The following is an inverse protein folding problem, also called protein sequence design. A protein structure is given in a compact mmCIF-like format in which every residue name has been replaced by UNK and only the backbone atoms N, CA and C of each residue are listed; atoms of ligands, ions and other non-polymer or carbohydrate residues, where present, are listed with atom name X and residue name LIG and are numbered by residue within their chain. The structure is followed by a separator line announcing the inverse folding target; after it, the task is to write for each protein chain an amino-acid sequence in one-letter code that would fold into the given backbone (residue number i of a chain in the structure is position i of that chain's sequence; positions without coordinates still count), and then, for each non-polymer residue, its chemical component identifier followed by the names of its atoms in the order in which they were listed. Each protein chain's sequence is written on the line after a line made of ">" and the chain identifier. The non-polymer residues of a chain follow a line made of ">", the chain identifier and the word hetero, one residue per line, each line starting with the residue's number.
data_IF_706317592009
#
_entry.id   IF_706317592009
#
_cell.length_a   1.000
_cell.length_b   1.000
_cell.length_c   1.000
_cell.angle_alpha   90.00
_cell.angle_beta   90.00
_cell.angle_gamma   90.00
#
_symmetry.space_group_name_H-M   'P 1'
#
loop_
_entity.id
_entity.type
_entity.pdbx_description
1 polymer ?
#
# COMPACT_ATOMS: atom_id res chain seq x y z
N UNK A 1 -10.09 -28.88 -39.08
CA UNK A 1 -9.10 -29.92 -38.37
C UNK A 1 -8.05 -29.61 -37.59
N UNK A 2 -7.68 -28.29 -36.73
CA UNK A 2 -6.48 -28.12 -36.63
C UNK A 2 -6.61 -28.25 -34.57
N UNK A 3 -6.00 -29.09 -34.19
CA UNK A 3 -5.61 -29.55 -32.79
C UNK A 3 -4.53 -28.45 -32.07
N UNK A 4 -5.16 -27.82 -31.20
CA UNK A 4 -4.69 -26.97 -30.64
C UNK A 4 -4.22 -27.66 -29.10
N UNK A 5 -3.30 -27.93 -28.75
CA UNK A 5 -2.51 -29.06 -28.50
C UNK A 5 -2.92 -28.75 -26.04
N UNK A 6 -3.58 -28.97 -25.90
CA UNK A 6 -3.63 -29.09 -24.07
C UNK A 6 -2.13 -29.31 -23.59
N UNK A 7 -1.80 -27.88 -23.35
CA UNK A 7 -0.44 -27.64 -22.32
C UNK A 7 -1.06 -27.42 -20.80
N UNK A 8 -1.08 -28.82 -19.97
CA UNK A 8 -1.29 -28.82 -18.87
C UNK A 8 0.38 -28.71 -18.28
N UNK A 9 0.02 -27.66 -17.53
CA UNK A 9 1.04 -27.27 -16.01
C UNK A 9 0.23 -27.57 -14.55
N UNK A 10 0.00 -28.40 -14.02
CA UNK A 10 -0.36 -28.52 -12.79
C UNK A 10 0.79 -28.20 -11.73
N UNK A 11 0.86 -26.74 -11.39
CA UNK A 11 1.16 -26.16 -10.05
C UNK A 11 -0.03 -25.61 -8.76
N UNK A 12 -0.49 -26.52 -8.04
CA UNK A 12 -1.42 -25.48 -6.93
C UNK A 12 -0.58 -24.63 -6.53
N UNK A 13 -1.15 -23.28 -7.27
CA UNK A 13 -1.10 -22.34 -6.01
C UNK A 13 -1.85 -21.12 -6.85
N UNK A 14 -3.02 -20.40 -6.12
CA UNK A 14 -4.23 -19.99 -6.43
C UNK A 14 -3.67 -18.89 -7.29
N UNK A 15 -4.44 -18.77 -8.10
CA UNK A 15 -4.12 -17.79 -9.37
C UNK A 15 -4.94 -16.85 -9.01
N UNK A 16 -4.75 -15.81 -8.46
CA UNK A 16 -5.04 -14.62 -8.24
C UNK A 16 -5.60 -13.83 -9.13
N UNK A 17 -7.11 -13.07 -9.14
CA UNK A 17 -8.06 -12.44 -10.51
C UNK A 17 -6.85 -11.31 -10.73
N UNK A 18 -7.41 -10.75 -12.03
CA UNK A 18 -6.35 -9.73 -12.79
C UNK A 18 -7.06 -8.58 -12.07
N UNK A 19 -8.13 -8.21 -11.62
CA UNK A 19 -8.62 -7.52 -10.36
C UNK A 19 -7.81 -7.16 -9.13
N UNK A 20 -8.20 -8.02 -8.63
CA UNK A 20 -7.00 -8.24 -7.48
C UNK A 20 -5.61 -8.31 -6.82
N UNK A 21 -4.72 -8.58 -8.29
CA UNK A 21 -3.41 -7.76 -8.67
C UNK A 21 -3.83 -6.28 -8.56
N UNK A 22 -4.32 -5.80 -9.58
CA UNK A 22 -4.44 -4.46 -10.09
C UNK A 22 -5.01 -3.73 -8.80
N UNK A 23 -5.66 -4.17 -7.96
CA UNK A 23 -5.83 -3.56 -6.38
C UNK A 23 -5.16 -3.58 -5.41
N UNK A 24 -4.28 -5.00 -5.38
CA UNK A 24 -2.70 -4.48 -4.54
C UNK A 24 -1.94 -3.57 -5.66
N UNK A 25 -1.57 -3.08 -6.64
CA UNK A 25 -0.53 -2.55 -7.28
C UNK A 25 -0.45 -1.58 -6.99
N UNK A 26 -2.20 -1.23 -6.89
CA UNK A 26 -2.88 0.58 -6.47
C UNK A 26 -2.61 0.76 -5.21
N UNK A 27 -2.66 -0.02 -4.23
CA UNK A 27 -2.15 0.00 -3.00
C UNK A 27 -0.95 0.17 -2.51
N UNK A 28 -0.21 -0.93 -3.09
CA UNK A 28 1.31 -0.32 -3.46
C UNK A 28 1.77 0.70 -3.86
N UNK A 29 1.45 1.37 -4.84
CA UNK A 29 1.83 2.66 -5.62
C UNK A 29 1.18 3.97 -4.81
N UNK A 30 0.26 3.63 -3.66
CA UNK A 30 -0.11 4.83 -2.86
C UNK A 30 0.22 4.51 -1.47
N UNK A 31 0.58 3.36 -1.06
CA UNK A 31 0.83 3.59 0.17
C UNK A 31 2.63 2.90 0.80
N UNK A 32 3.08 2.12 0.33
CA UNK A 32 4.24 1.42 0.49
C UNK A 32 5.42 1.75 -0.20
N UNK A 33 6.54 2.37 0.72
CA UNK A 33 7.58 3.02 -0.14
C UNK A 33 8.81 1.89 0.10
N UNK A 34 9.47 1.24 -0.12
CA UNK A 34 10.75 0.38 -0.01
C UNK A 34 11.65 0.25 -0.50
N UNK A 35 13.06 0.12 -0.81
CA UNK A 35 13.74 1.40 0.42
C UNK A 35 12.84 2.51 0.63
N UNK A 36 13.00 3.41 1.55
CA UNK A 36 12.68 4.51 2.07
C UNK A 36 12.97 5.36 0.72
N UNK A 37 12.56 6.09 0.04
CA UNK A 37 12.98 7.25 -0.53
C UNK A 37 13.87 8.38 -0.08
N UNK A 38 15.18 8.21 -0.26
CA UNK A 38 16.09 9.49 0.15
C UNK A 38 15.32 10.34 0.04
N UNK A 39 15.65 11.62 1.23
CA UNK A 39 15.28 12.98 1.22
C UNK A 39 15.78 13.81 2.36
N UNK A 40 16.26 14.78 2.42
CA UNK A 40 16.74 15.70 3.76
C UNK A 40 15.72 15.39 4.80
N UNK A 41 14.89 15.72 4.76
CA UNK A 41 13.46 15.38 5.83
C UNK A 41 11.79 14.94 5.37
N UNK A 42 11.14 14.60 6.31
CA UNK A 42 10.38 14.32 5.93
C UNK A 42 9.31 15.21 5.38
N UNK A 43 9.19 16.29 5.20
CA UNK A 43 8.24 17.49 4.59
C UNK A 43 9.07 17.38 2.84
N UNK A 44 10.30 17.13 2.85
CA UNK A 44 10.98 17.04 0.98
C UNK A 44 10.62 15.58 0.82
N UNK A 45 10.82 14.98 1.80
CA UNK A 45 10.39 13.34 1.26
C UNK A 45 9.17 13.46 0.87
N UNK A 46 7.49 13.96 1.54
CA UNK A 46 6.76 13.78 1.26
C UNK A 46 6.43 14.95 0.14
N UNK A 47 6.66 15.61 -0.47
CA UNK A 47 6.43 16.92 -2.04
C UNK A 47 7.26 15.83 -2.68
N UNK A 48 8.23 15.26 -2.59
CA UNK A 48 8.88 14.36 -3.66
C UNK A 48 8.31 13.29 -4.25
N UNK A 49 7.67 12.24 -3.25
CA UNK A 49 7.26 11.01 -3.45
C UNK A 49 6.25 11.00 -4.09
N UNK A 50 5.22 12.19 -3.32
CA UNK A 50 3.62 12.02 -3.69
C UNK A 50 3.81 12.65 -5.47
N UNK A 51 4.38 13.52 -5.90
CA UNK A 51 5.17 14.09 -6.99
C UNK A 51 4.94 12.75 -7.97
N UNK A 52 6.68 12.10 -7.33
CA UNK A 52 7.22 11.16 -8.18
C UNK A 52 6.08 10.15 -8.87
N UNK A 53 5.35 10.17 -7.92
CA UNK A 53 4.28 8.57 -8.32
C UNK A 53 2.89 9.23 -8.88
N UNK A 54 3.01 10.55 -8.78
CA UNK A 54 1.23 11.82 -9.94
C UNK A 54 0.30 10.98 -8.92
N UNK A 55 0.40 11.10 -8.00
CA UNK A 55 -0.30 11.15 -6.40
C UNK A 55 -1.27 11.84 -6.44
N UNK A 56 -2.78 11.79 -6.84
CA UNK A 56 -3.57 12.97 -6.45
C UNK A 56 -3.41 13.57 -5.29
N UNK A 57 -3.94 15.20 -4.98
CA UNK A 57 -3.53 15.86 -3.60
C UNK A 57 -4.65 15.37 -2.62
N UNK A 58 -4.47 14.73 -2.28
CA UNK A 58 -5.74 14.38 -0.54
C UNK A 58 -5.03 14.87 0.66
N UNK A 59 -6.05 15.02 1.55
CA UNK A 59 -5.67 15.68 3.04
C UNK A 59 -4.54 14.97 3.40
N UNK A 60 -4.55 13.70 3.48
CA UNK A 60 -3.30 12.93 3.82
C UNK A 60 -2.76 11.54 2.90
N UNK A 61 -1.79 11.05 3.25
CA UNK A 61 -1.45 10.26 2.51
C UNK A 61 0.14 9.78 3.63
N UNK A 62 -0.25 8.43 3.88
CA UNK A 62 0.37 7.75 5.02
C UNK A 62 0.96 6.51 4.06
N UNK A 63 2.61 6.52 4.22
CA UNK A 63 3.56 6.25 3.65
C UNK A 63 3.96 4.90 4.20
N UNK A 64 3.96 3.99 4.26
CA UNK A 64 4.67 1.98 4.91
C UNK A 64 5.78 1.93 4.58
N UNK A 65 6.70 2.57 5.46
CA UNK A 65 8.30 2.20 4.86
C UNK A 65 8.94 0.78 4.90
N UNK A 66 8.35 -0.65 4.69
CA UNK A 66 8.61 -1.34 5.02
C UNK A 66 8.23 -2.33 3.31
N UNK A 67 8.57 -3.69 3.96
CA UNK A 67 9.07 -4.46 2.48
C UNK A 67 7.72 -4.73 2.32
N UNK A 68 7.17 -4.86 0.58
CA UNK A 68 5.86 -5.27 0.39
C UNK A 68 5.48 -6.63 0.49
N UNK A 69 6.06 -7.65 0.82
CA UNK A 69 6.04 -9.16 1.32
C UNK A 69 5.44 -9.09 2.82
N UNK A 70 6.17 -8.51 3.57
CA UNK A 70 5.40 -8.11 5.02
C UNK A 70 3.97 -7.14 5.00
N UNK A 71 3.96 -6.50 4.49
CA UNK A 71 2.40 -5.65 4.24
C UNK A 71 1.70 -6.79 3.70
N UNK A 72 1.88 -7.37 2.50
CA UNK A 72 1.11 -8.58 1.94
C UNK A 72 0.71 -9.69 3.13
N UNK A 73 1.97 -10.23 3.91
CA UNK A 73 1.47 -11.00 5.10
C UNK A 73 0.58 -10.67 6.04
N UNK A 74 0.15 -8.79 6.37
CA UNK A 74 -1.04 -8.39 7.62
C UNK A 74 -2.56 -9.35 7.23
N UNK A 75 -2.75 -9.25 5.87
CA UNK A 75 -3.61 -10.15 5.53
C UNK A 75 -3.81 -11.77 5.85
N UNK A 76 -3.12 -12.19 6.27
CA UNK A 76 -2.61 -13.54 6.63
C UNK A 76 -2.36 -13.84 8.14
N UNK A 77 -0.99 -14.23 8.47
CA UNK A 77 -0.75 -15.03 9.68
C UNK A 77 -0.15 -13.46 10.45
N UNK A 78 0.49 -12.51 9.60
CA UNK A 78 1.03 -10.99 9.96
C UNK A 78 -0.22 -10.38 10.64
N UNK A 79 -1.21 -10.61 10.54
CA UNK A 79 -2.56 -9.50 11.37
C UNK A 79 -3.50 -10.51 12.06
N UNK A 80 -4.60 -9.68 13.01
CA UNK A 80 -5.66 -9.93 13.29
C UNK A 80 -6.70 -9.40 12.51
N UNK A 81 -7.41 -10.52 12.07
CA UNK A 81 -8.43 -10.20 10.85
C UNK A 81 -10.04 -10.64 11.29
N UNK A 82 -10.72 -9.19 10.98
CA UNK A 82 -12.07 -9.30 11.49
C UNK A 82 -12.94 -10.20 10.20
N UNK A 83 -13.86 -11.03 10.48
CA UNK A 83 -14.44 -11.22 9.17
C UNK A 83 -15.14 -10.87 9.03
N UNK A 84 -16.12 -9.98 9.81
CA UNK A 84 -17.06 -9.30 9.30
C UNK A 84 -16.80 -8.09 8.25
N UNK A 85 -15.60 -7.41 7.94
CA UNK A 85 -14.88 -6.31 7.40
C UNK A 85 -14.26 -6.53 6.42
N UNK A 86 -13.70 -8.04 5.78
CA UNK A 86 -12.20 -7.64 5.46
C UNK A 86 -11.53 -6.79 5.68
N UNK A 87 -10.94 -6.65 7.67
CA UNK A 87 -10.00 -6.48 7.78
C UNK A 87 -9.60 -6.52 9.02
N UNK A 88 -7.42 -6.26 8.36
CA UNK A 88 -7.25 -7.23 9.36
C UNK A 88 -5.82 -5.60 10.05
N UNK A 89 -6.00 -5.99 11.52
CA UNK A 89 -4.90 -4.91 12.33
C UNK A 89 -3.61 -5.77 12.17
N UNK A 90 -2.33 -4.94 11.70
CA UNK A 90 -1.03 -5.47 11.40
C UNK A 90 -0.68 -5.92 13.05
N UNK A 91 -0.23 -7.56 13.32
CA UNK A 91 0.36 -7.32 15.10
C UNK A 91 1.39 -6.77 15.12
N UNK A 92 2.34 -6.19 13.78
CA UNK A 92 3.51 -5.85 14.21
C UNK A 92 3.83 -3.90 13.91
N UNK A 93 4.46 -3.27 14.32
CA UNK A 93 4.51 -1.79 13.99
C UNK A 93 5.01 -1.63 13.14
N UNK A 94 4.91 -1.08 12.11
CA UNK A 94 5.79 -0.23 10.94
C UNK A 94 6.24 0.94 10.76
N UNK A 95 7.67 1.50 10.54
CA UNK A 95 8.31 2.92 10.45
C UNK A 95 7.36 3.37 8.79
N UNK A 96 6.49 4.81 9.13
CA UNK A 96 5.37 4.78 8.97
C UNK A 96 6.05 6.66 8.36
N UNK A 97 5.84 7.31 7.14
CA UNK A 97 5.68 8.59 7.04
C UNK A 97 4.26 9.28 6.80
N UNK A 98 3.64 10.27 7.81
CA UNK A 98 2.74 10.69 7.72
C UNK A 98 2.74 11.92 6.58
N UNK A 99 2.37 12.51 5.69
CA UNK A 99 2.22 13.23 4.48
C UNK A 99 0.93 13.98 4.88
N UNK A 100 0.73 15.35 5.55
CA UNK A 100 0.05 16.28 5.99
C UNK A 100 -0.56 17.35 4.82
N UNK A 101 -1.37 17.55 3.82
CA UNK A 101 -1.32 18.43 2.73
C UNK A 101 -1.49 20.20 4.12
N UNK A 102 -0.98 20.72 3.40
CA UNK A 102 -0.32 22.31 4.25
C UNK A 102 -1.26 23.43 3.40
N UNK A 103 -1.06 23.12 2.05
CA UNK A 103 -1.54 24.01 0.90
C UNK A 103 -1.47 23.49 -0.38
N UNK A 104 -2.79 23.60 -1.31
CA UNK A 104 -2.60 23.61 -2.65
C UNK A 104 -2.65 24.59 -3.28
N UNK A 105 -1.20 24.62 -4.26
CA UNK A 105 -0.70 26.39 -4.77
C UNK A 105 -1.85 26.10 -6.17
N UNK A 106 -2.53 27.41 -6.89
CA UNK A 106 -2.42 26.91 -8.28
C UNK A 106 -1.46 26.80 -9.02
N UNK A 107 -1.18 26.45 -9.78
CA UNK A 107 -0.30 26.45 -10.63
C UNK A 107 1.54 25.25 -10.06
N UNK A 108 1.45 25.26 -8.82
CA UNK A 108 2.27 24.23 -7.94
C UNK A 108 1.75 23.35 -7.65
N UNK A 109 2.57 22.16 -7.31
CA UNK A 109 2.12 20.90 -6.95
C UNK A 109 1.99 21.20 -6.01
N UNK A 110 1.14 20.32 -5.10
CA UNK A 110 0.79 20.60 -3.44
C UNK A 110 2.27 20.63 -2.57
N UNK A 111 1.56 21.01 -1.51
CA UNK A 111 2.48 21.10 -0.16
C UNK A 111 2.23 20.28 0.46
N UNK A 112 3.09 19.41 1.16
CA UNK A 112 2.93 18.52 2.48
C UNK A 112 3.98 18.85 3.52
N UNK A 113 3.21 18.48 4.99
CA UNK A 113 4.26 18.55 5.91
C UNK A 113 4.09 16.93 6.18
N UNK A 114 5.50 16.38 6.45
CA UNK A 114 5.93 15.01 6.84
C UNK A 114 6.29 15.35 8.21
N UNK A 115 5.67 14.08 8.77
CA UNK A 115 5.72 13.64 9.90
C UNK A 115 6.06 11.36 9.83
N UNK A 116 7.42 11.31 10.27
CA UNK A 116 7.69 10.01 10.51
C UNK A 116 7.13 9.33 11.71
N UNK A 117 6.72 7.76 11.59
CA UNK A 117 6.14 7.36 13.55
C UNK A 117 6.47 6.35 12.98
N UNK A 118 6.36 4.97 14.15
CA UNK A 118 6.35 3.65 14.03
C UNK A 118 5.01 3.36 15.05
N UNK A 119 4.05 2.71 13.96
CA UNK A 119 2.52 2.34 14.46
C UNK A 119 2.60 1.29 13.66
N UNK A 120 1.08 0.50 14.45
CA UNK A 120 0.72 -0.46 13.97
C UNK A 120 -0.57 0.10 12.75
N UNK A 121 -1.19 -0.75 11.66
CA UNK A 121 -2.03 0.05 10.68
C UNK A 121 -3.14 -1.30 10.50
N UNK A 122 -4.30 -0.85 10.02
CA UNK A 122 -5.43 -1.77 9.90
C UNK A 122 -5.55 -1.27 8.16
N UNK A 123 -5.59 -2.84 7.50
CA UNK A 123 -5.65 -2.75 6.13
C UNK A 123 -7.21 -3.54 5.91
N UNK A 124 -7.50 -3.02 4.94
CA UNK A 124 -8.45 -3.82 3.83
C UNK A 124 -8.31 -4.44 2.94
N UNK A 125 -8.38 -6.37 3.03
CA UNK A 125 -8.02 -7.45 2.52
C UNK A 125 -9.12 -7.87 1.37
N UNK A 126 -8.90 -8.47 0.12
CA UNK A 126 -9.46 -9.04 -0.37
C UNK A 126 -9.78 -10.15 -0.15
N UNK A 127 -10.46 -10.84 -0.70
CA UNK A 127 -11.26 -12.03 -0.77
C UNK A 127 -9.48 -13.58 -0.83
N UNK A 128 -8.73 -13.12 -1.75
CA UNK A 128 -7.62 -13.81 -2.05
C UNK A 128 -6.64 -13.57 -0.77
N UNK A 129 -6.89 -12.76 0.06
CA UNK A 129 -5.87 -12.33 1.36
C UNK A 129 -4.74 -10.69 1.23
N UNK A 130 -4.95 -10.42 -0.25
CA UNK A 130 -4.13 -9.09 -0.58
C UNK A 130 -4.62 -7.89 -0.31
N UNK A 131 -3.60 -6.84 0.80
CA UNK A 131 -4.03 -5.42 0.95
C UNK A 131 -4.75 -4.84 -0.24
N UNK A 132 -5.78 -4.31 -0.26
CA UNK A 132 -6.29 -3.32 -1.05
C UNK A 132 -6.88 -1.79 -0.58
N UNK A 133 -6.35 -1.86 0.85
CA UNK A 133 -6.93 -0.04 1.23
C UNK A 133 -5.79 -0.16 2.75
N UNK A 134 -4.90 0.76 2.65
CA UNK A 134 -5.03 1.34 4.04
C UNK A 134 -6.07 1.92 5.11
N UNK A 135 -6.83 1.15 5.45
CA UNK A 135 -7.97 1.49 6.41
C UNK A 135 -7.85 2.99 7.57
N UNK A 136 -6.60 2.50 8.24
CA UNK A 136 -6.12 3.61 9.39
C UNK A 136 -4.74 3.55 10.92
N UNK A 137 -4.41 4.35 10.63
CA UNK A 137 -2.99 4.05 11.58
C UNK A 137 -3.43 3.87 13.13
N UNK A 138 -2.83 2.88 13.39
CA UNK A 138 -3.75 2.15 14.80
C UNK A 138 -2.82 2.95 16.33
#
# INVERSE_FOLDING_TARGET
>A
WGLAVRVGVGWDSGEWTISDKAGMLTFLRQHVDFPKTNAANDHRYCNLIIQRRRLPCTPTHDFINAHPRQIRNICSRGGRCYSRYNQCDSKAAYKLTRCRLVRRNPGARCVYRGRSETRRIRLACDNERLPVRLVRVL
#
